data_IF_214140537695
#
_entry.id   IF_214140537695
#
_cell.length_a   1.000
_cell.length_b   1.000
_cell.length_c   1.000
_cell.angle_alpha   90.00
_cell.angle_beta   90.00
_cell.angle_gamma   90.00
#
_symmetry.space_group_name_H-M   'P 1'
#
loop_
_entity.id
_entity.type
_entity.pdbx_description
1 polymer ?
#
# COMPACT_ATOMS: atom_id res chain seq x y z
N UNK A 1 9.43 -16.20 10.66
CA UNK A 1 8.82 -16.53 10.18
C UNK A 1 9.16 -16.26 8.78
N UNK A 2 8.27 -16.78 7.82
CA UNK A 2 8.12 -16.53 6.59
C UNK A 2 7.32 -15.35 5.57
N UNK A 3 6.04 -15.15 6.65
CA UNK A 3 5.03 -14.81 6.12
C UNK A 3 4.93 -13.10 7.44
N UNK A 4 4.19 -12.28 7.65
CA UNK A 4 4.07 -10.81 8.39
C UNK A 4 3.07 -10.51 7.46
N UNK A 5 1.64 -9.83 8.59
CA UNK A 5 0.59 -9.11 8.49
C UNK A 5 0.97 -7.90 9.03
N UNK A 6 0.37 -7.06 8.47
CA UNK A 6 0.27 -5.21 8.64
C UNK A 6 -0.64 -5.10 8.60
N UNK A 7 -1.66 -5.23 9.88
CA UNK A 7 -2.58 -4.42 9.84
C UNK A 7 -3.11 -3.06 10.65
N UNK A 8 -4.53 -2.02 10.53
CA UNK A 8 -4.55 -0.89 10.74
C UNK A 8 -5.41 -1.63 12.23
N UNK A 9 -5.40 -0.45 13.24
CA UNK A 9 -6.43 -0.91 14.58
C UNK A 9 -6.80 0.71 14.54
N UNK A 10 -8.51 0.93 14.14
CA UNK A 10 -8.88 2.27 14.12
C UNK A 10 -8.94 2.56 15.39
N UNK A 11 -8.64 2.27 16.77
CA UNK A 11 -8.83 2.18 18.02
C UNK A 11 -7.71 2.96 18.68
N UNK A 12 -6.04 2.57 17.70
CA UNK A 12 -4.92 2.76 18.68
C UNK A 12 -5.00 1.46 20.02
N UNK A 13 -3.24 1.71 20.40
CA UNK A 13 -2.86 1.03 21.19
C UNK A 13 -3.90 0.60 22.46
N UNK A 14 -4.23 1.17 23.44
CA UNK A 14 -5.07 1.25 24.40
C UNK A 14 -6.46 2.41 24.77
N UNK A 15 -7.28 2.01 23.99
CA UNK A 15 -8.28 2.64 24.00
C UNK A 15 -9.03 2.83 25.30
N UNK A 16 -9.46 3.72 25.87
CA UNK A 16 -10.49 3.51 27.13
C UNK A 16 -12.08 3.29 26.80
N UNK A 17 -12.27 3.77 25.78
CA UNK A 17 -13.88 3.84 25.09
C UNK A 17 -14.61 2.59 25.29
N UNK A 18 -15.44 2.05 25.59
CA UNK A 18 -15.82 0.33 25.66
C UNK A 18 -16.02 -0.34 24.34
N UNK A 19 -16.65 0.48 23.26
CA UNK A 19 -16.81 0.49 22.15
C UNK A 19 -15.54 -0.20 21.40
N UNK A 20 -14.43 0.54 21.97
CA UNK A 20 -12.91 -0.44 21.52
C UNK A 20 -12.22 -1.44 22.07
N UNK A 21 -12.67 -1.67 23.69
CA UNK A 21 -11.81 -2.46 24.07
C UNK A 21 -13.15 -3.62 24.54
N UNK A 22 -14.36 -3.87 23.83
CA UNK A 22 -15.43 -5.24 23.88
C UNK A 22 -14.79 -5.44 22.77
N UNK A 23 -14.68 -6.91 23.36
CA UNK A 23 -13.91 -8.59 22.48
C UNK A 23 -15.06 -8.65 21.23
N UNK A 24 -16.49 -8.76 21.64
CA UNK A 24 -17.54 -8.63 21.08
C UNK A 24 -17.73 -7.70 19.48
N UNK A 25 -17.30 -6.44 19.81
CA UNK A 25 -17.67 -5.54 18.77
C UNK A 25 -15.77 -5.48 18.25
N UNK A 26 -15.06 -6.00 18.10
CA UNK A 26 -13.47 -6.19 17.35
C UNK A 26 -14.08 -7.09 16.11
N UNK A 27 -13.51 -5.65 15.06
CA UNK A 27 -13.77 -6.83 13.59
C UNK A 27 -13.20 -8.25 13.75
N UNK A 28 -14.07 -9.21 13.25
CA UNK A 28 -13.47 -10.64 12.87
C UNK A 28 -12.64 -10.72 11.98
N UNK A 29 -11.50 -11.48 12.20
CA UNK A 29 -9.84 -11.85 11.72
C UNK A 29 -9.92 -12.43 10.37
N UNK A 30 -11.42 -12.77 9.78
CA UNK A 30 -11.78 -12.93 8.70
C UNK A 30 -12.19 -12.12 8.09
N UNK A 31 -12.58 -10.70 8.48
CA UNK A 31 -12.90 -9.41 7.74
C UNK A 31 -11.77 -8.86 7.47
N UNK A 32 -11.12 -9.36 6.53
CA UNK A 32 -9.05 -9.31 6.20
C UNK A 32 -9.51 -7.38 5.00
N UNK A 33 -11.02 -7.12 4.95
CA UNK A 33 -11.06 -6.03 4.16
C UNK A 33 -10.65 -5.00 4.62
N UNK A 34 -11.36 -5.17 5.84
CA UNK A 34 -11.55 -3.69 7.01
C UNK A 34 -9.81 -3.18 7.60
N UNK A 35 -9.50 -3.90 7.83
CA UNK A 35 -7.94 -3.87 8.50
C UNK A 35 -6.73 -5.17 8.08
N UNK A 36 -6.60 -5.44 6.97
CA UNK A 36 -5.60 -5.52 6.32
C UNK A 36 -4.64 -4.77 5.76
N UNK A 37 -3.42 -4.27 6.00
CA UNK A 37 -3.10 -3.24 5.20
C UNK A 37 -1.92 -3.65 3.90
N UNK A 38 -1.04 -4.73 4.51
CA UNK A 38 0.09 -4.98 3.56
C UNK A 38 0.20 -6.61 3.80
N UNK A 39 1.07 -7.53 3.15
CA UNK A 39 1.48 -8.77 3.52
C UNK A 39 2.97 -8.50 2.82
N UNK A 40 3.59 -9.28 4.06
CA UNK A 40 4.60 -9.54 4.19
C UNK A 40 5.49 -10.33 4.17
N UNK A 41 5.94 -10.87 2.51
CA UNK A 41 6.89 -12.40 2.69
C UNK A 41 8.23 -12.67 1.99
N UNK A 42 8.86 -13.37 2.94
CA UNK A 42 10.55 -13.44 2.69
C UNK A 42 10.85 -12.03 2.80
N UNK A 43 10.73 -11.30 4.08
CA UNK A 43 11.37 -10.26 4.06
C UNK A 43 10.93 -8.79 3.53
N UNK A 44 9.70 -8.93 2.46
CA UNK A 44 9.23 -8.24 1.64
C UNK A 44 7.89 -7.51 1.44
N UNK A 45 7.18 -6.38 1.52
CA UNK A 45 6.37 -5.88 1.71
C UNK A 45 5.69 -5.87 0.51
N UNK A 46 4.46 -6.70 0.00
CA UNK A 46 4.40 -6.33 -1.69
C UNK A 46 3.56 -5.04 -1.61
N UNK A 47 2.45 -4.77 -0.97
CA UNK A 47 1.54 -3.32 -1.58
C UNK A 47 2.60 -2.15 -1.49
N UNK A 48 3.73 -2.42 -0.24
CA UNK A 48 4.34 -1.45 -0.02
C UNK A 48 5.40 -0.98 -1.54
N UNK A 49 6.03 -2.64 -1.47
CA UNK A 49 6.66 -2.50 -2.39
C UNK A 49 6.08 -1.95 -4.13
N UNK A 50 5.09 -2.14 -4.32
CA UNK A 50 4.27 -1.50 -5.37
C UNK A 50 4.08 -0.39 -5.40
N UNK A 51 3.41 0.02 -4.15
CA UNK A 51 3.62 1.15 -4.36
C UNK A 51 4.61 2.70 -4.18
N UNK A 52 5.32 2.20 -4.03
CA UNK A 52 7.61 2.63 -4.20
C UNK A 52 7.77 2.66 -5.49
N UNK A 53 6.93 1.82 -6.65
CA UNK A 53 7.64 1.64 -7.89
C UNK A 53 7.91 2.26 -8.29
N UNK A 54 6.96 3.86 -8.56
CA UNK A 54 7.13 4.81 -9.36
C UNK A 54 6.69 5.81 -8.74
N UNK A 55 7.00 6.01 -7.26
CA UNK A 55 7.07 7.05 -6.63
C UNK A 55 7.50 8.09 -7.03
N UNK A 56 8.46 8.40 -7.43
CA UNK A 56 8.95 9.99 -7.83
C UNK A 56 8.32 10.39 -8.98
N UNK A 57 7.11 9.78 -9.56
CA UNK A 57 6.89 10.12 -11.09
C UNK A 57 5.38 10.34 -10.52
N UNK A 58 4.50 11.66 -11.48
CA UNK A 58 4.26 12.70 -11.06
C UNK A 58 2.83 12.86 -12.28
N UNK A 59 1.65 11.43 -12.27
CA UNK A 59 1.17 11.83 -13.86
C UNK A 59 0.26 13.06 -13.97
N UNK A 60 0.17 13.37 -12.28
CA UNK A 60 -0.80 14.86 -12.94
C UNK A 60 -0.34 16.04 -13.94
N UNK A 61 1.13 16.18 -13.71
CA UNK A 61 1.96 17.23 -14.22
C UNK A 61 2.06 16.36 -16.13
N UNK A 62 1.67 15.77 -16.49
CA UNK A 62 1.76 14.86 -17.56
C UNK A 62 0.55 15.38 -18.58
N UNK A 63 -0.66 15.18 -17.61
CA UNK A 63 -2.24 15.01 -18.31
C UNK A 63 -2.16 15.82 -19.52
N UNK A 64 -1.82 17.55 -19.32
CA UNK A 64 -2.06 17.92 -20.69
C UNK A 64 -1.02 18.15 -22.05
N UNK A 65 -0.03 16.72 -21.72
CA UNK A 65 0.70 17.13 -23.00
C UNK A 65 0.06 15.97 -24.07
N UNK A 66 0.40 16.04 -24.90
CA UNK A 66 0.10 14.82 -26.49
C UNK A 66 0.28 12.98 -25.59
N UNK A 67 -0.96 12.53 -26.19
CA UNK A 67 -0.37 10.95 -25.72
C UNK A 67 0.92 10.42 -26.09
N UNK A 68 1.22 11.03 -27.34
CA UNK A 68 3.13 10.51 -27.47
C UNK A 68 4.23 10.85 -26.29
N UNK A 69 3.75 12.06 -25.50
CA UNK A 69 4.87 12.50 -24.78
C UNK A 69 4.23 11.83 -23.07
N UNK A 70 3.15 11.11 -23.03
CA UNK A 70 2.31 10.92 -21.72
C UNK A 70 3.25 9.56 -21.30
N UNK A 71 3.61 8.42 -22.29
CA UNK A 71 4.35 7.57 -22.42
C UNK A 71 5.72 7.78 -21.79
N UNK A 72 6.47 6.68 -21.00
CA UNK A 72 7.62 6.48 -21.51
C UNK A 72 7.73 4.78 -21.69
N UNK A 73 8.79 4.62 -22.37
CA UNK A 73 9.27 3.26 -22.83
C UNK A 73 10.35 2.79 -22.29
N UNK A 74 10.43 1.56 -21.42
CA UNK A 74 11.45 1.34 -21.03
C UNK A 74 13.26 1.46 -21.72
N UNK A 75 13.21 1.36 -22.97
CA UNK A 75 13.74 1.70 -24.00
C UNK A 75 14.45 3.24 -24.02
N UNK A 76 13.46 4.22 -23.63
CA UNK A 76 13.78 5.00 -23.64
C UNK A 76 14.56 5.94 -22.05
N UNK A 77 14.00 5.02 -21.01
CA UNK A 77 15.16 5.27 -19.64
C UNK A 77 16.92 4.46 -20.06
N UNK A 78 17.05 4.24 -20.87
CA UNK A 78 18.10 3.44 -20.65
C UNK A 78 19.42 4.75 -21.85
N UNK A 79 20.52 4.79 -21.08
CA UNK A 79 21.49 6.22 -21.38
C UNK A 79 22.24 5.62 -22.46
N UNK A 80 22.69 4.33 -22.34
CA UNK A 80 23.26 3.43 -23.69
C UNK A 80 22.41 3.56 -25.03
N UNK A 81 23.55 3.86 -25.66
CA UNK A 81 22.97 3.62 -26.89
C UNK A 81 23.50 2.29 -27.49
#
# INVERSE_FOLDING_TARGET
GFVALAGVDPHGREPALYSASCPHLRPRIWDLGVWLLDVGFLGRWWRLEEAMRDCDVNEEEFRDFPEELRRMESGELRSER
#
